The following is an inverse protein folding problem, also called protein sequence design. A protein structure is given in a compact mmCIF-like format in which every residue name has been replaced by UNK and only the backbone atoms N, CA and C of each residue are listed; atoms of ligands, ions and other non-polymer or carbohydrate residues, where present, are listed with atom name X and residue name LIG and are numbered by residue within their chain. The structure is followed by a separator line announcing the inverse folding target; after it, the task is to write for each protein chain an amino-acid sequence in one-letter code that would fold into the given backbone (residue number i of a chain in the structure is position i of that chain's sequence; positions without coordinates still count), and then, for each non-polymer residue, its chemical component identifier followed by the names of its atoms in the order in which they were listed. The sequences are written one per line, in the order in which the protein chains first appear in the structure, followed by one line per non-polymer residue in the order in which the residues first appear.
data_IF_472157345022
#
_entry.id   IF_472157345022
#
_cell.length_a   1.000
_cell.length_b   1.000
_cell.length_c   1.000
_cell.angle_alpha   90.00
_cell.angle_beta   90.00
_cell.angle_gamma   90.00
#
_symmetry.space_group_name_H-M   'P 1'
#
loop_
_entity.id
_entity.type
_entity.pdbx_description
1 polymer ?
#
# COMPACT_ATOMS: atom_id res chain seq x y z
N UNK A 1 18.51 9.82 0.71
CA UNK A 1 17.59 9.10 1.86
C UNK A 1 16.55 9.51 2.95
N UNK A 2 15.16 8.80 3.09
CA UNK A 2 14.57 9.02 4.04
C UNK A 2 15.27 8.79 5.61
N UNK A 3 15.10 9.94 6.30
CA UNK A 3 16.37 9.78 7.72
C UNK A 3 15.48 8.13 8.29
N UNK A 4 16.42 7.60 8.95
CA UNK A 4 16.43 5.89 9.63
C UNK A 4 15.65 6.52 10.85
N UNK A 5 15.83 8.02 11.70
CA UNK A 5 14.96 8.36 13.19
C UNK A 5 13.59 8.49 12.79
N UNK A 6 12.90 8.55 11.43
CA UNK A 6 11.56 9.07 11.19
C UNK A 6 11.18 7.67 10.78
N UNK A 7 11.47 6.66 10.80
CA UNK A 7 10.73 5.38 10.25
C UNK A 7 10.49 4.82 11.24
N UNK A 8 9.35 3.84 11.06
CA UNK A 8 8.53 2.90 12.13
C UNK A 8 9.23 1.70 11.76
N UNK A 9 8.80 0.52 12.96
CA UNK A 9 9.45 -0.50 12.47
C UNK A 9 8.96 -1.33 11.68
N UNK A 10 9.33 -2.90 11.15
CA UNK A 10 8.64 -3.03 9.78
C UNK A 10 6.97 -3.97 10.10
N UNK A 11 6.13 -3.21 9.45
CA UNK A 11 4.86 -3.80 9.46
C UNK A 11 4.64 -4.88 8.60
N UNK A 12 4.73 -6.37 9.23
CA UNK A 12 4.20 -7.52 8.34
C UNK A 12 2.91 -8.10 7.93
N UNK A 13 2.50 -8.13 6.61
CA UNK A 13 0.62 -8.46 6.39
C UNK A 13 1.01 -9.89 6.07
N UNK A 14 0.13 -10.84 6.68
CA UNK A 14 -0.01 -11.99 5.55
C UNK A 14 -1.69 -12.40 5.32
N UNK A 15 -1.95 -12.14 3.86
CA UNK A 15 -2.73 -12.33 3.50
C UNK A 15 -3.34 -13.66 2.81
N UNK A 16 -4.60 -14.14 3.68
CA UNK A 16 -5.01 -15.58 2.71
C UNK A 16 -5.96 -15.44 1.95
N UNK A 17 -6.72 -16.34 1.33
CA UNK A 17 -7.73 -16.57 0.45
C UNK A 17 -9.08 -15.29 0.81
N UNK A 18 -9.32 -14.32 -0.51
CA UNK A 18 -10.31 -13.51 0.22
C UNK A 18 -10.14 -12.59 1.13
N UNK A 19 -8.99 -12.61 1.53
CA UNK A 19 -8.53 -11.11 2.52
C UNK A 19 -8.35 -10.06 1.90
N UNK A 20 -9.14 -8.94 2.11
CA UNK A 20 -8.35 -7.23 1.70
C UNK A 20 -7.76 -6.48 2.64
N UNK A 21 -7.49 -5.26 2.40
CA UNK A 21 -7.85 -4.09 3.21
C UNK A 21 -8.51 -3.00 2.40
N UNK A 22 -9.52 -2.60 2.74
CA UNK A 22 -10.37 -1.75 2.00
C UNK A 22 -9.18 -0.13 1.79
N UNK A 23 -9.93 0.42 0.88
CA UNK A 23 -8.87 1.77 0.42
C UNK A 23 -9.04 2.59 1.38
N UNK A 24 -7.59 3.09 2.04
CA UNK A 24 -7.56 4.38 2.86
C UNK A 24 -6.71 5.16 2.58
N UNK A 25 -6.06 5.69 3.55
CA UNK A 25 -4.88 6.88 3.94
C UNK A 25 -4.01 6.40 4.95
N UNK A 26 -2.67 5.89 4.66
CA UNK A 26 -1.79 6.10 5.71
C UNK A 26 -1.22 7.10 6.80
N UNK A 27 -2.09 8.71 6.45
CA UNK A 27 -1.79 9.47 7.53
C UNK A 27 -2.90 9.19 8.29
N UNK A 28 -2.51 9.85 9.70
CA UNK A 28 -3.12 10.37 10.45
C UNK A 28 -4.39 11.24 10.91
N UNK A 29 -5.77 11.40 10.81
CA UNK A 29 -6.78 12.47 11.36
C UNK A 29 -6.76 13.02 12.40
N UNK A 30 -6.57 12.44 13.54
CA UNK A 30 -6.35 12.99 14.86
C UNK A 30 -4.77 13.41 15.26
N UNK A 31 -5.78 14.40 16.23
CA UNK A 31 -3.91 15.12 16.39
C UNK A 31 -2.62 14.39 17.49
N UNK A 32 -3.90 13.72 18.31
CA UNK A 32 -2.74 12.67 19.03
C UNK A 32 -1.58 11.68 18.24
N UNK A 33 -2.06 11.21 17.10
CA UNK A 33 -1.10 10.61 16.42
C UNK A 33 -0.32 11.34 15.25
N UNK A 34 -0.35 12.41 15.56
CA UNK A 34 0.18 13.44 14.40
C UNK A 34 1.24 13.82 15.54
N UNK A 35 1.18 13.65 16.64
CA UNK A 35 2.48 14.35 18.06
C UNK A 35 3.56 13.72 17.67
N UNK A 36 4.36 14.65 17.14
CA UNK A 36 5.89 14.00 17.09
C UNK A 36 6.52 13.08 18.15
N UNK A 37 5.99 13.25 19.31
CA UNK A 37 6.34 12.54 20.44
C UNK A 37 5.74 11.16 20.74
N UNK A 38 4.80 11.22 19.89
CA UNK A 38 3.91 9.12 19.42
C UNK A 38 4.07 8.87 18.46
N UNK A 39 4.72 9.17 17.49
CA UNK A 39 5.06 8.94 15.67
C UNK A 39 5.09 9.56 14.97
N UNK A 40 4.43 10.75 15.05
CA UNK A 40 4.31 11.93 14.47
C UNK A 40 3.38 11.76 12.42
N UNK A 41 3.36 11.98 11.96
CA UNK A 41 2.79 12.30 10.35
C UNK A 41 3.32 11.66 9.76
N UNK A 42 2.90 10.24 8.67
CA UNK A 42 3.17 9.73 7.79
C UNK A 42 3.13 10.42 6.27
N UNK A 43 4.52 10.57 5.82
CA UNK A 43 4.28 11.14 4.77
C UNK A 43 4.85 10.20 3.34
N UNK A 44 5.32 9.40 3.55
CA UNK A 44 5.37 8.73 2.36
C UNK A 44 5.49 6.90 3.16
N UNK A 45 5.08 5.96 2.07
CA UNK A 45 5.06 4.55 2.40
C UNK A 45 5.85 3.50 1.33
N UNK A 46 6.62 3.28 2.09
CA UNK A 46 7.70 1.95 1.72
C UNK A 46 6.58 0.49 1.34
N UNK A 47 5.93 0.10 0.62
CA UNK A 47 5.46 -1.55 0.51
C UNK A 47 6.21 -2.40 -0.31
N UNK A 48 6.26 -3.31 0.46
CA UNK A 48 7.70 -4.39 -0.04
C UNK A 48 6.81 -5.65 0.05
N UNK A 49 6.65 -6.32 -1.28
CA UNK A 49 6.50 -7.85 -1.63
C UNK A 49 7.12 -8.79 -1.56
N UNK A 50 6.72 -9.49 -0.05
CA UNK A 50 7.53 -10.76 0.22
C UNK A 50 6.99 -12.10 -0.60
N UNK A 51 6.17 -11.95 -1.25
CA UNK A 51 5.55 -13.11 -2.02
C UNK A 51 4.64 -12.50 -3.36
N UNK A 52 4.60 -13.22 -4.64
CA UNK A 52 3.66 -13.47 -5.80
C UNK A 52 2.71 -14.08 -5.85
N UNK A 53 1.43 -13.60 -5.60
CA UNK A 53 0.24 -13.87 -5.68
C UNK A 53 0.02 -14.70 -6.95
N UNK A 54 -0.75 -15.81 -7.22
CA UNK A 54 -1.34 -16.15 -8.07
C UNK A 54 -2.11 -15.81 -8.80
N UNK A 55 -3.57 -15.02 -8.06
CA UNK A 55 -4.06 -14.14 -8.26
C UNK A 55 -4.72 -12.83 -7.34
N UNK A 56 -4.70 -11.81 -7.70
CA UNK A 56 -5.35 -11.00 -6.85
C UNK A 56 -3.94 -10.17 -6.29
N UNK A 57 -4.53 -9.31 -5.22
CA UNK A 57 -3.40 -9.35 -4.05
C UNK A 57 -3.10 -7.85 -4.71
N UNK A 58 -3.49 -7.18 -5.27
CA UNK A 58 -2.74 -5.80 -6.41
C UNK A 58 -3.78 -4.77 -5.31
N UNK A 59 -2.28 -4.07 -5.33
CA UNK A 59 -2.27 -2.53 -4.37
C UNK A 59 -3.33 -1.58 -5.31
N UNK A 60 -4.11 -1.06 -5.15
CA UNK A 60 -5.20 -0.27 -6.07
C UNK A 60 -5.27 1.35 -5.63
N UNK A 61 -4.58 2.20 -6.65
CA UNK A 61 -5.16 3.56 -6.13
C UNK A 61 -6.40 3.97 -6.39
N UNK A 62 -7.03 4.42 -6.44
CA UNK A 62 -8.90 4.81 -6.69
C UNK A 62 -9.03 6.32 -6.97
N UNK A 63 -7.98 7.32 -6.62
CA UNK A 63 -8.18 8.08 -6.56
C UNK A 63 -6.87 8.82 -7.54
N UNK A 64 -6.15 8.12 -8.10
CA UNK A 64 -4.76 8.40 -8.73
C UNK A 64 -5.93 9.17 -10.09
N UNK A 65 -4.51 10.16 -10.25
CA UNK A 65 -5.16 11.14 -11.82
C UNK A 65 -5.33 10.42 -13.49
N UNK A 66 -3.96 9.73 -13.20
CA UNK A 66 -3.93 8.60 -14.15
C UNK A 66 -4.38 7.34 -14.09
N UNK A 67 -5.21 6.71 -14.47
CA UNK A 67 -5.45 4.53 -14.56
C UNK A 67 -4.80 4.00 -15.28
N UNK A 68 -4.47 2.64 -14.70
CA UNK A 68 -4.03 1.27 -15.47
C UNK A 68 -4.93 1.37 -16.39
N UNK A 69 -4.44 1.03 -17.87
CA UNK A 69 -4.72 0.48 -19.08
C UNK A 69 -5.36 -0.91 -18.82
N UNK A 70 -6.23 -1.21 -19.53
CA UNK A 70 -7.67 -2.86 -18.60
C UNK A 70 -6.92 -3.10 -19.38
N UNK A 71 -6.41 -4.64 -18.31
CA UNK A 71 -5.79 -5.30 -18.33
C UNK A 71 -6.87 -6.73 -17.44
N UNK A 72 -6.50 -8.34 -18.28
CA UNK A 72 -7.75 -8.86 -18.30
C UNK A 72 -6.84 -9.55 -17.18
N UNK A 73 -5.91 -9.59 -16.52
CA UNK A 73 -5.52 -9.95 -15.69
C UNK A 73 -5.50 -9.35 -13.99
N UNK A 74 -6.09 -8.41 -14.43
CA UNK A 74 -6.51 -7.37 -13.08
C UNK A 74 -7.93 -8.63 -12.56
N UNK A 75 -7.83 -8.32 -11.35
CA UNK A 75 -9.10 -8.63 -10.26
C UNK A 75 -9.93 -7.69 -10.44
N UNK A 76 -11.22 -7.83 -10.43
CA UNK A 76 -12.20 -6.80 -10.49
C UNK A 76 -11.95 -5.73 -9.31
N UNK A 77 -11.12 -6.23 -8.48
CA UNK A 77 -11.13 -5.06 -7.19
C UNK A 77 -9.88 -4.12 -7.75
N UNK A 78 -9.08 -4.35 -8.64
CA UNK A 78 -8.24 -3.80 -9.19
C UNK A 78 -8.40 -2.27 -10.64
N UNK A 79 -9.35 -3.20 -10.76
CA UNK A 79 -9.96 -2.43 -12.52
C UNK A 79 -10.55 -1.42 -11.65
N UNK A 80 -10.06 -0.05 -10.81
CA UNK A 80 -10.86 0.59 -10.00
C UNK A 80 -9.99 1.99 -10.27
N UNK A 81 -8.74 2.34 -10.80
CA UNK A 81 -7.57 3.05 -10.43
C UNK A 81 -6.05 2.73 -10.98
N UNK A 82 -5.57 3.60 -10.77
CA UNK A 82 -4.21 3.24 -10.83
C UNK A 82 -3.88 1.81 -10.46
N UNK A 83 -3.04 0.79 -10.73
CA UNK A 83 -2.84 -0.66 -9.89
C UNK A 83 -1.35 -1.30 -10.07
N UNK A 84 -0.99 -1.61 -8.94
CA UNK A 84 0.32 -2.05 -8.86
C UNK A 84 0.22 -3.68 -8.11
N UNK A 85 0.96 -4.78 -9.30
CA UNK A 85 0.61 -5.83 -8.89
C UNK A 85 1.59 -6.48 -8.50
N UNK A 86 1.80 -6.93 -7.21
CA UNK A 86 2.52 -7.65 -6.25
C UNK A 86 3.82 -8.38 -6.62
N UNK A 87 4.88 -8.16 -6.93
CA UNK A 87 5.97 -9.45 -7.52
C UNK A 87 6.79 -9.43 -6.25
N UNK A 88 7.36 -10.85 -5.72
CA UNK A 88 8.13 -10.93 -4.63
C UNK A 88 9.64 -9.92 -5.08
N UNK A 89 10.15 -9.19 -3.75
CA UNK A 89 11.02 -8.46 -4.03
C UNK A 89 11.24 -6.90 -4.79
N UNK A 90 9.91 -7.31 -5.36
CA UNK A 90 9.46 -5.59 -5.63
C UNK A 90 9.29 -4.94 -4.46
N UNK A 91 9.35 -3.05 -4.61
CA UNK A 91 8.73 -1.71 -3.42
C UNK A 91 8.13 -0.78 -4.17
N UNK A 92 7.50 -0.43 -3.92
CA UNK A 92 6.19 0.31 -4.16
C UNK A 92 6.77 1.71 -2.94
N UNK A 93 6.68 2.78 -3.59
CA UNK A 93 6.88 4.24 -2.57
C UNK A 93 6.02 5.22 -3.86
#
# INVERSE_FOLDING_TARGET
MLPVENQEGLQVLRYVNGQEYQAHYDFFWDKKNQDPREGGQRIVTALMFLATPEEGGETVFPDAEVQSPPDPSFSPCARKGLVNKPYKGDMLM
#
